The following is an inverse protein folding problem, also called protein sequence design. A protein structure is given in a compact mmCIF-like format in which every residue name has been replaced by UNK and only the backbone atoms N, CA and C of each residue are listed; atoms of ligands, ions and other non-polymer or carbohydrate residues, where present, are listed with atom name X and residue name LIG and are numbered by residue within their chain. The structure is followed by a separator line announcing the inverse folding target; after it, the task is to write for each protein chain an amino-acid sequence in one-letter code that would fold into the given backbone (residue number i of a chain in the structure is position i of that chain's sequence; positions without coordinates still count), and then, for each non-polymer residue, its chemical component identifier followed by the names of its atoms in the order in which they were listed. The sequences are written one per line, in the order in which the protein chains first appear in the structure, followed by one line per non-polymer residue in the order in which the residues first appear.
data_IF_440672796420
#
_entry.id   IF_440672796420
#
_cell.length_a   1.000
_cell.length_b   1.000
_cell.length_c   1.000
_cell.angle_alpha   90.00
_cell.angle_beta   90.00
_cell.angle_gamma   90.00
#
_symmetry.space_group_name_H-M   'P 1'
#
loop_
_entity.id
_entity.type
_entity.pdbx_description
1 polymer ?
#
# COMPACT_ATOMS: atom_id res chain seq x y z
N UNK A 1 25.01 30.99 9.46
CA UNK A 1 25.55 29.66 8.96
C UNK A 1 24.70 28.53 8.16
N UNK A 2 24.89 28.82 6.39
CA UNK A 2 23.92 28.15 5.55
C UNK A 2 24.10 26.65 5.62
N UNK A 3 22.92 26.40 6.61
CA UNK A 3 22.67 24.76 6.25
C UNK A 3 22.19 24.38 4.88
N UNK A 4 23.03 23.50 4.42
CA UNK A 4 23.06 22.33 2.97
C UNK A 4 21.44 22.15 2.99
N UNK A 5 20.42 22.51 1.89
CA UNK A 5 19.60 21.62 1.24
C UNK A 5 20.14 20.41 0.81
N UNK A 6 19.55 19.24 1.48
CA UNK A 6 19.49 17.80 1.04
C UNK A 6 18.84 17.47 0.31
N UNK A 7 19.19 17.59 -1.61
CA UNK A 7 18.38 17.07 -2.57
C UNK A 7 17.96 15.58 -1.59
N UNK A 8 16.61 14.84 -1.67
CA UNK A 8 16.18 13.58 -1.59
C UNK A 8 15.66 13.26 -2.88
N UNK A 9 16.31 12.47 -4.22
CA UNK A 9 15.96 12.06 -4.97
C UNK A 9 15.91 10.42 -4.76
N UNK A 10 14.82 9.90 -5.33
CA UNK A 10 14.23 8.35 -4.42
C UNK A 10 13.77 7.74 -5.91
N UNK A 11 14.87 7.37 -6.14
CA UNK A 11 14.35 5.99 -7.51
C UNK A 11 14.51 4.46 -6.78
N UNK A 12 13.80 3.67 -7.21
CA UNK A 12 13.51 2.14 -6.81
C UNK A 12 13.61 1.55 -8.10
N UNK A 13 14.37 0.95 -8.59
CA UNK A 13 14.71 -0.20 -9.67
C UNK A 13 14.58 -1.75 -9.07
N UNK A 14 13.85 -2.22 -9.94
CA UNK A 14 13.49 -3.92 -9.84
C UNK A 14 14.95 -4.56 -10.79
N UNK A 15 15.31 -5.31 -9.80
CA UNK A 15 16.40 -6.31 -10.42
C UNK A 15 15.81 -7.54 -10.95
N UNK A 16 16.66 -8.26 -12.21
CA UNK A 16 15.76 -9.51 -12.83
C UNK A 16 16.50 -10.74 -12.68
N UNK A 17 15.32 -11.53 -12.86
CA UNK A 17 15.91 -13.40 -12.82
C UNK A 17 16.76 -13.82 -13.64
N UNK A 18 17.30 -15.19 -13.28
CA UNK A 18 18.37 -16.60 -13.79
C UNK A 18 18.10 -17.77 -13.82
N UNK A 19 17.96 -18.04 -15.80
CA UNK A 19 17.42 -19.31 -15.71
C UNK A 19 18.62 -19.71 -15.95
N UNK A 20 18.70 -21.34 -15.63
CA UNK A 20 20.05 -22.30 -15.50
C UNK A 20 19.59 -23.48 -16.64
N UNK A 21 20.47 -24.01 -17.43
CA UNK A 21 20.32 -24.59 -18.38
C UNK A 21 21.06 -25.86 -17.91
N UNK A 22 20.81 -27.12 -18.16
CA UNK A 22 21.76 -28.11 -17.27
C UNK A 22 21.18 -29.49 -19.09
N UNK A 23 22.39 -30.12 -19.83
CA UNK A 23 22.05 -31.03 -20.61
C UNK A 23 22.37 -32.77 -19.73
N UNK A 24 22.02 -33.02 -20.68
CA UNK A 24 21.88 -34.69 -20.21
C UNK A 24 23.19 -35.55 -20.82
N UNK A 25 24.10 -36.54 -20.46
CA UNK A 25 24.24 -37.46 -21.11
C UNK A 25 24.22 -38.83 -20.10
N UNK A 26 23.58 -39.99 -20.43
CA UNK A 26 23.83 -40.91 -20.17
C UNK A 26 24.69 -42.41 -20.83
N UNK A 27 25.06 -43.42 -19.66
CA UNK A 27 26.08 -44.16 -20.01
C UNK A 27 24.86 -45.96 -19.82
N UNK A 28 25.18 -46.54 -20.27
CA UNK A 28 24.61 -47.87 -20.35
C UNK A 28 25.15 -49.01 -20.02
N UNK A 29 25.02 -50.15 -19.00
CA UNK A 29 25.69 -51.79 -19.39
C UNK A 29 24.57 -52.41 -19.06
N UNK A 30 24.50 -53.36 -19.96
CA UNK A 30 24.06 -54.96 -19.42
C UNK A 30 24.04 -55.77 -19.35
N UNK A 31 23.45 -56.71 -18.75
CA UNK A 31 23.87 -57.65 -18.09
C UNK A 31 22.17 -59.26 -18.82
N UNK A 32 22.34 -60.03 -19.25
CA UNK A 32 21.06 -60.65 -19.56
C UNK A 32 21.88 -62.63 -18.81
N UNK A 33 20.37 -62.70 -17.90
CA UNK A 33 20.49 -64.01 -17.75
C UNK A 33 18.71 -64.99 -18.22
N UNK A 34 18.84 -65.55 -19.04
CA UNK A 34 17.78 -66.30 -19.18
C UNK A 34 17.26 -67.51 -18.64
N UNK A 35 15.83 -68.15 -18.59
CA UNK A 35 15.18 -69.56 -18.14
C UNK A 35 14.40 -69.27 -16.90
N UNK A 36 13.09 -69.95 -16.48
CA UNK A 36 12.14 -70.65 -17.57
C UNK A 36 10.59 -70.60 -16.58
N UNK A 37 9.90 -70.75 -17.41
CA UNK A 37 8.76 -71.91 -16.83
C UNK A 37 7.40 -71.00 -16.79
N UNK A 38 6.29 -71.70 -17.29
CA UNK A 38 5.03 -71.91 -16.89
C UNK A 38 3.58 -71.17 -16.70
N UNK A 39 2.84 -70.38 -18.25
CA UNK A 39 1.57 -70.32 -17.98
C UNK A 39 0.46 -70.12 -17.17
N UNK A 40 0.70 -69.96 -15.79
CA UNK A 40 -0.14 -68.98 -14.76
C UNK A 40 -0.23 -67.58 -14.76
N UNK A 41 0.62 -66.98 -15.34
CA UNK A 41 0.65 -65.85 -15.46
C UNK A 41 -0.21 -64.50 -16.06
N UNK A 42 -0.73 -64.72 -17.15
CA UNK A 42 -1.23 -63.80 -17.99
C UNK A 42 -2.88 -62.63 -17.00
N UNK A 43 -3.16 -63.48 -16.75
CA UNK A 43 -4.62 -62.94 -16.01
C UNK A 43 -3.98 -62.56 -14.65
N UNK A 44 -3.36 -62.98 -13.54
CA UNK A 44 -2.93 -62.30 -12.69
C UNK A 44 -1.56 -61.08 -13.29
N UNK A 45 -1.17 -61.45 -14.40
CA UNK A 45 -0.59 -60.16 -15.06
C UNK A 45 -1.13 -58.97 -15.44
N UNK A 46 -2.70 -59.01 -15.96
CA UNK A 46 -3.59 -58.19 -16.10
C UNK A 46 -4.03 -57.92 -14.67
N UNK A 47 -4.43 -58.39 -14.09
CA UNK A 47 -4.96 -58.23 -12.19
C UNK A 47 -3.71 -56.97 -12.08
N UNK A 48 -2.48 -57.26 -12.07
CA UNK A 48 -1.36 -56.17 -11.56
C UNK A 48 -1.24 -55.32 -11.91
N UNK A 49 -1.28 -55.29 -13.32
CA UNK A 49 -1.57 -54.39 -14.44
C UNK A 49 -2.56 -53.11 -14.07
N UNK A 50 -3.95 -54.05 -14.18
CA UNK A 50 -4.50 -52.96 -13.44
C UNK A 50 -4.38 -52.00 -12.60
N UNK A 51 -3.98 -52.70 -11.41
CA UNK A 51 -3.73 -52.32 -9.84
C UNK A 51 -2.77 -51.75 -9.43
N UNK A 52 -1.87 -51.96 -10.53
CA UNK A 52 -0.45 -51.07 -10.79
C UNK A 52 -1.11 -49.58 -11.58
N UNK A 53 -1.65 -49.54 -12.80
CA UNK A 53 -2.15 -48.21 -13.20
C UNK A 53 -3.14 -47.36 -12.59
N UNK A 54 -4.08 -48.08 -11.40
CA UNK A 54 -5.11 -47.60 -10.68
C UNK A 54 -4.05 -46.95 -9.89
N UNK A 55 -3.49 -47.55 -8.95
CA UNK A 55 -2.11 -46.99 -8.06
C UNK A 55 -1.17 -45.97 -8.35
N UNK A 56 -1.12 -45.69 -9.90
CA UNK A 56 0.20 -45.16 -10.35
C UNK A 56 -0.88 -43.36 -10.62
N UNK A 57 -2.44 -43.86 -10.93
CA UNK A 57 -3.18 -42.76 -10.97
C UNK A 57 -3.47 -41.76 -9.84
N UNK A 58 -3.75 -42.91 -8.44
CA UNK A 58 -3.59 -42.00 -7.26
C UNK A 58 -2.99 -41.27 -7.03
N UNK A 59 -1.92 -41.87 -7.22
CA UNK A 59 -0.32 -41.65 -6.81
C UNK A 59 -0.15 -40.20 -7.96
N UNK A 60 -0.11 -40.44 -8.86
CA UNK A 60 -0.12 -39.06 -9.56
C UNK A 60 -1.44 -37.91 -9.63
N UNK A 61 -2.54 -38.04 -8.98
CA UNK A 61 -3.83 -37.27 -8.39
C UNK A 61 -3.10 -36.95 -7.25
N UNK A 62 -2.93 -37.37 -6.65
CA UNK A 62 -2.41 -36.78 -5.26
C UNK A 62 -0.89 -35.99 -5.34
N UNK A 63 -0.26 -36.59 -6.13
CA UNK A 63 1.04 -35.65 -6.33
C UNK A 63 0.62 -34.11 -7.15
N UNK A 64 -0.32 -34.25 -7.63
CA UNK A 64 -0.95 -32.99 -8.19
C UNK A 64 -1.69 -32.05 -7.33
N UNK A 65 -2.36 -32.68 -6.63
CA UNK A 65 -2.68 -32.34 -5.17
C UNK A 65 -2.13 -31.49 -3.92
N UNK A 66 -0.82 -32.24 -4.20
CA UNK A 66 -0.22 -31.36 -3.30
C UNK A 66 0.86 -30.65 -4.01
N UNK A 67 1.02 -30.74 -5.02
CA UNK A 67 1.65 -29.74 -5.91
C UNK A 67 0.90 -28.63 -5.90
N UNK A 68 -0.64 -28.59 -6.13
CA UNK A 68 -1.72 -27.28 -6.11
C UNK A 68 -1.90 -26.84 -4.56
N UNK A 69 -1.67 -27.87 -3.61
CA UNK A 69 -1.34 -27.28 -2.04
C UNK A 69 -0.04 -26.62 -1.96
N UNK A 70 0.86 -27.55 -2.34
CA UNK A 70 2.16 -26.37 -1.68
C UNK A 70 2.48 -25.23 -2.65
N UNK A 71 2.18 -25.20 -3.77
CA UNK A 71 2.57 -24.23 -4.59
C UNK A 71 2.41 -22.92 -4.04
N UNK A 72 1.18 -22.62 -3.17
CA UNK A 72 1.08 -21.30 -2.87
C UNK A 72 2.22 -21.24 -1.82
N UNK A 73 2.67 -21.95 -0.86
CA UNK A 73 4.17 -21.85 0.31
C UNK A 73 4.97 -21.50 -0.56
N UNK A 74 5.04 -22.39 -1.71
CA UNK A 74 6.83 -21.90 -2.79
C UNK A 74 7.01 -20.85 -2.92
N UNK A 75 5.84 -19.87 -2.77
CA UNK A 75 5.45 -18.82 -3.81
C UNK A 75 5.54 -17.94 -2.25
N UNK A 76 4.93 -18.23 -1.20
CA UNK A 76 4.73 -16.83 0.06
C UNK A 76 3.27 -17.34 0.21
N UNK A 77 2.40 -17.68 -0.02
CA UNK A 77 1.26 -17.53 -0.11
C UNK A 77 0.35 -18.68 0.78
N UNK A 78 -0.47 -18.55 1.34
CA UNK A 78 -1.20 -20.11 2.30
C UNK A 78 -2.82 -19.45 1.55
N UNK A 79 -2.96 -21.32 1.22
CA UNK A 79 -4.41 -21.04 0.66
C UNK A 79 -5.08 -20.31 1.26
N UNK A 80 -4.88 -20.64 2.67
CA UNK A 80 -6.11 -20.13 3.34
C UNK A 80 -6.07 -19.07 3.54
N UNK A 81 -5.18 -17.81 2.87
CA UNK A 81 -4.78 -16.36 3.21
C UNK A 81 -5.50 -16.15 1.41
N UNK A 82 -5.83 -16.96 1.19
CA UNK A 82 -6.26 -16.81 -0.67
C UNK A 82 -7.71 -15.83 -0.57
N UNK A 83 -8.71 -16.00 -0.01
CA UNK A 83 -9.96 -14.87 0.53
C UNK A 83 -9.70 -13.84 0.92
N UNK A 84 -8.34 -13.60 1.95
CA UNK A 84 -8.03 -12.47 2.49
C UNK A 84 -6.88 -11.44 1.71
N UNK A 85 -6.56 -12.37 0.76
CA UNK A 85 -5.30 -11.27 -0.41
C UNK A 85 -6.76 -11.24 -1.45
N UNK A 86 -7.84 -12.23 -2.16
CA UNK A 86 -8.60 -10.94 -2.77
C UNK A 86 -9.61 -9.88 -2.62
N UNK A 87 -9.78 -10.05 -0.74
CA UNK A 87 -10.67 -8.75 -0.45
C UNK A 87 -9.86 -7.47 -0.65
N UNK A 88 -8.19 -7.95 0.24
CA UNK A 88 -7.60 -6.62 0.16
C UNK A 88 -7.15 -6.14 -1.28
N UNK A 89 -6.43 -6.66 -2.46
CA UNK A 89 -7.06 -6.52 -3.52
C UNK A 89 -8.03 -6.04 -4.32
N UNK A 90 -8.80 -6.08 -4.29
CA UNK A 90 -9.70 -6.00 -4.48
C UNK A 90 -10.40 -4.25 -3.87
N UNK A 91 -10.07 -4.30 -2.72
CA UNK A 91 -10.18 -2.84 -2.10
C UNK A 91 -9.14 -1.96 -2.06
N UNK A 92 -7.76 -2.23 -2.12
CA UNK A 92 -6.91 -1.63 -2.60
C UNK A 92 -7.27 -0.82 -4.09
N UNK A 93 -7.74 -2.24 -5.02
CA UNK A 93 -8.02 -1.89 -6.49
C UNK A 93 -9.03 -0.67 -6.17
N UNK A 94 -10.11 -0.66 -5.39
CA UNK A 94 -11.09 0.22 -5.29
C UNK A 94 -10.93 1.49 -5.12
N UNK A 95 -10.12 1.59 -4.18
CA UNK A 95 -9.50 3.09 -3.53
C UNK A 95 -8.53 3.65 -4.47
N UNK A 96 -7.49 3.22 -5.19
CA UNK A 96 -6.28 3.29 -5.93
C UNK A 96 -6.59 3.85 -7.07
N UNK A 97 -8.30 3.28 -7.35
CA UNK A 97 -8.77 3.21 -8.83
C UNK A 97 -9.71 4.15 -8.86
N UNK A 98 -10.62 4.50 -7.85
CA UNK A 98 -11.32 5.85 -6.94
C UNK A 98 -10.51 7.01 -7.43
N UNK A 99 -9.12 6.88 -6.59
CA UNK A 99 -8.41 8.12 -6.62
C UNK A 99 -7.85 8.19 -8.04
N UNK A 100 -6.99 7.47 -8.72
CA UNK A 100 -6.52 7.81 -10.03
C UNK A 100 -7.47 8.03 -10.81
N UNK A 101 -8.60 7.82 -10.45
CA UNK A 101 -9.80 7.95 -11.94
C UNK A 101 -10.47 9.62 -11.78
N UNK A 102 -10.91 9.81 -10.54
CA UNK A 102 -11.42 10.99 -9.85
C UNK A 102 -11.27 12.37 -9.58
N UNK A 103 -9.92 11.95 -9.03
CA UNK A 103 -8.57 13.14 -8.60
C UNK A 103 -7.11 13.21 -9.76
N UNK A 104 -6.98 12.18 -10.16
CA UNK A 104 -5.75 12.35 -10.91
C UNK A 104 -6.24 12.18 -12.56
N UNK A 105 -7.68 11.84 -12.34
CA UNK A 105 -8.25 11.93 -14.02
C UNK A 105 -7.43 11.08 -14.94
N UNK A 106 -6.71 10.09 -14.84
CA UNK A 106 -6.00 8.86 -15.21
C UNK A 106 -7.17 7.93 -15.70
N UNK A 107 -6.90 7.57 -17.16
CA UNK A 107 -7.20 5.93 -17.60
C UNK A 107 -7.24 4.98 -16.81
N UNK A 108 -8.18 4.18 -17.18
CA UNK A 108 -8.37 2.76 -16.36
C UNK A 108 -7.20 1.83 -16.71
N UNK A 109 -6.30 1.87 -17.86
CA UNK A 109 -5.70 1.39 -17.94
C UNK A 109 -4.00 1.82 -17.51
N UNK A 110 -4.43 3.05 -17.25
CA UNK A 110 -2.80 3.50 -16.38
C UNK A 110 -3.26 2.83 -15.07
N UNK A 111 -4.58 3.31 -14.58
CA UNK A 111 -5.04 2.52 -13.41
C UNK A 111 -4.41 1.39 -13.32
N UNK A 112 -4.47 0.54 -13.78
CA UNK A 112 -4.93 -1.43 -13.68
C UNK A 112 -3.12 -1.32 -13.49
N UNK A 113 -2.07 -0.35 -14.65
CA UNK A 113 -1.26 -0.64 -14.29
C UNK A 113 -0.22 0.02 -13.31
N UNK A 114 -1.10 1.43 -12.62
CA UNK A 114 -0.20 1.27 -11.35
C UNK A 114 -0.19 0.55 -10.19
N UNK A 115 -1.74 0.05 -9.74
CA UNK A 115 -2.44 -0.51 -8.88
C UNK A 115 -1.39 -2.15 -9.43
N UNK A 116 -1.29 -2.78 -10.29
CA UNK A 116 -0.59 -3.91 -10.77
C UNK A 116 1.05 -3.72 -10.09
N UNK A 117 1.64 -2.31 -10.47
CA UNK A 117 2.91 -2.35 -9.29
C UNK A 117 2.93 -2.64 -8.15
N UNK A 118 1.85 -2.73 -7.58
CA UNK A 118 1.89 -2.86 -6.11
C UNK A 118 1.54 -4.50 -5.62
N UNK A 119 1.06 -5.05 -6.57
CA UNK A 119 0.40 -6.20 -6.03
C UNK A 119 0.15 -6.97 -7.55
N UNK A 120 1.10 -7.95 -7.93
CA UNK A 120 0.84 -8.89 -9.00
C UNK A 120 -0.49 -9.20 -9.58
N UNK A 121 -0.96 -10.11 -8.09
CA UNK A 121 -2.05 -10.09 -8.05
C UNK A 121 -3.39 -9.17 -8.27
N UNK A 122 -3.09 -7.92 -8.84
CA UNK A 122 -4.37 -7.05 -9.13
C UNK A 122 -4.38 -7.13 -10.81
N UNK A 123 -3.38 -7.80 -11.01
CA UNK A 123 -3.40 -7.94 -12.65
C UNK A 123 -5.12 -8.90 -13.00
N UNK A 124 -5.71 -9.11 -12.29
CA UNK A 124 -7.12 -9.94 -12.84
C UNK A 124 -8.17 -8.84 -12.20
N UNK A 125 -7.47 -7.51 -11.57
CA UNK A 125 -9.00 -7.07 -11.42
C UNK A 125 -9.71 -6.60 -12.20
N UNK A 126 -11.50 -6.60 -12.49
CA UNK A 126 -12.33 -5.64 -13.48
C UNK A 126 -12.32 -5.05 -12.42
N UNK A 127 -12.94 -3.76 -13.05
CA UNK A 127 -13.09 -2.55 -12.49
C UNK A 127 -14.43 -2.04 -13.33
N UNK A 128 -15.22 -1.17 -12.45
CA UNK A 128 -16.65 -0.73 -13.23
C UNK A 128 -17.01 0.55 -12.20
N UNK A 129 -17.29 1.82 -12.86
CA UNK A 129 -17.55 2.67 -12.78
C UNK A 129 -18.87 3.52 -12.21
N UNK A 130 -19.88 3.82 -11.29
CA UNK A 130 -21.19 3.72 -11.37
C UNK A 130 -21.06 5.29 -10.41
N UNK A 131 -21.79 6.03 -11.05
CA UNK A 131 -21.59 7.65 -10.29
C UNK A 131 -19.96 8.35 -10.11
N UNK A 132 -20.13 8.67 -8.93
CA UNK A 132 -18.96 8.54 -8.24
C UNK A 132 -18.15 7.26 -7.29
N UNK A 133 -18.71 6.33 -7.69
CA UNK A 133 -18.14 5.04 -6.71
C UNK A 133 -17.54 4.19 -7.91
N UNK A 134 -15.97 3.93 -7.39
CA UNK A 134 -15.56 2.58 -8.17
C UNK A 134 -15.30 1.25 -7.75
N UNK A 135 -16.20 0.74 -8.10
CA UNK A 135 -16.04 -1.10 -7.88
C UNK A 135 -14.82 -1.48 -8.31
N UNK A 136 -13.83 -2.93 -7.94
CA UNK A 136 -12.90 -3.36 -8.10
C UNK A 136 -12.98 -4.77 -7.27
N UNK A 137 -13.47 -5.67 -8.60
CA UNK A 137 -13.41 -6.83 -8.31
C UNK A 137 -12.81 -8.02 -8.75
N UNK A 138 -12.76 -9.07 -7.86
CA UNK A 138 -11.73 -10.70 -8.88
C UNK A 138 -12.20 -11.78 -8.20
N UNK A 139 -12.53 -12.73 -8.55
CA UNK A 139 -12.59 -14.13 -8.45
C UNK A 139 -14.18 -14.18 -7.58
N UNK A 140 -15.05 -13.40 -7.62
CA UNK A 140 -16.40 -13.05 -6.79
C UNK A 140 -16.18 -12.45 -5.58
N UNK A 141 -14.78 -11.57 -5.38
CA UNK A 141 -14.84 -10.83 -4.39
C UNK A 141 -15.52 -9.87 -5.22
N UNK A 142 -15.61 -8.45 -4.40
CA UNK A 142 -16.31 -6.94 -4.55
C UNK A 142 -15.90 -6.20 -3.94
N UNK A 143 -15.27 -4.96 -3.47
CA UNK A 143 -14.83 -3.76 -3.11
C UNK A 143 -15.27 -2.49 -3.77
N UNK A 144 -15.87 -1.28 -3.02
CA UNK A 144 -15.98 -0.44 -3.62
C UNK A 144 -15.30 1.26 -2.85
N UNK A 145 -15.25 1.83 -3.58
CA UNK A 145 -14.86 3.09 -2.85
C UNK A 145 -15.66 3.98 -3.87
N UNK A 146 -15.96 5.56 -2.76
CA UNK A 146 -16.92 6.32 -2.83
C UNK A 146 -15.88 7.64 -2.99
N UNK A 147 -16.07 8.59 -4.06
CA UNK A 147 -15.25 9.89 -4.59
C UNK A 147 -16.28 10.63 -3.80
N UNK A 148 -16.05 11.67 -2.99
CA UNK A 148 -16.29 12.70 -2.23
C UNK A 148 -15.39 14.22 -2.09
N UNK A 149 -16.02 15.05 -3.19
CA UNK A 149 -15.52 16.08 -3.92
C UNK A 149 -14.96 16.89 -2.54
N UNK A 150 -13.54 17.02 -2.70
CA UNK A 150 -12.56 17.86 -1.67
C UNK A 150 -12.05 16.53 -0.52
N UNK A 151 -12.89 15.60 -0.32
CA UNK A 151 -12.60 14.84 0.37
C UNK A 151 -11.87 13.50 -0.08
N UNK A 152 -11.90 13.30 -1.77
CA UNK A 152 -11.08 12.55 -2.55
C UNK A 152 -12.04 10.97 -2.13
N UNK A 153 -11.16 9.67 -2.43
CA UNK A 153 -12.31 8.64 -2.54
C UNK A 153 -11.79 8.06 -1.08
N UNK A 154 -13.04 7.54 -0.55
CA UNK A 154 -12.88 6.34 0.56
C UNK A 154 -13.99 5.09 0.66
N UNK A 155 -13.13 4.16 1.06
CA UNK A 155 -13.62 3.04 0.77
C UNK A 155 -15.16 2.82 1.48
N UNK A 156 -16.04 1.83 1.04
CA UNK A 156 -17.18 2.18 1.81
C UNK A 156 -17.24 0.67 2.54
N UNK A 157 -16.50 1.00 4.02
CA UNK A 157 -16.25 -0.09 4.95
C UNK A 157 -17.37 0.63 5.89
N UNK A 158 -18.18 -0.44 6.45
CA UNK A 158 -18.83 0.11 7.19
C UNK A 158 -19.73 1.74 7.10
N UNK A 159 -19.94 2.08 8.41
CA UNK A 159 -20.29 3.64 8.05
C UNK A 159 -19.84 4.38 7.50
N UNK A 160 -19.87 5.12 6.30
CA UNK A 160 -19.01 6.32 5.57
C UNK A 160 -20.06 7.91 5.19
N UNK A 161 -21.19 7.58 5.90
CA UNK A 161 -22.10 8.52 6.19
C UNK A 161 -21.93 10.11 6.44
N UNK A 162 -21.19 10.09 7.71
CA UNK A 162 -20.61 10.96 8.53
C UNK A 162 -19.75 11.96 7.36
N UNK A 163 -19.10 11.51 6.71
CA UNK A 163 -18.12 12.27 5.33
C UNK A 163 -18.99 12.97 4.77
N UNK A 164 -20.35 12.33 4.10
CA UNK A 164 -21.58 13.26 3.18
C UNK A 164 -21.67 14.64 3.86
N UNK A 165 -21.54 14.96 5.52
CA UNK A 165 -21.53 15.87 5.88
C UNK A 165 -20.75 16.91 6.27
N UNK A 166 -19.81 16.37 5.66
CA UNK A 166 -18.29 17.13 6.38
C UNK A 166 -18.88 18.45 5.34
N UNK A 167 -18.46 19.25 5.42
CA UNK A 167 -18.27 20.81 5.09
C UNK A 167 -16.92 21.62 5.01
N UNK A 168 -16.36 21.64 3.63
CA UNK A 168 -14.72 22.12 3.17
C UNK A 168 -14.80 23.59 2.76
N UNK A 169 -13.77 23.89 3.46
CA UNK A 169 -12.99 25.62 2.93
C UNK A 169 -12.96 25.39 1.53
N UNK A 170 -13.14 26.33 0.74
CA UNK A 170 -12.83 26.74 -0.57
C UNK A 170 -11.33 26.96 -0.12
N UNK A 171 -10.17 26.85 -1.33
CA UNK A 171 -9.25 27.44 -1.42
C UNK A 171 -8.86 27.41 -2.51
N UNK A 172 -8.35 29.03 -2.53
CA UNK A 172 -8.43 29.51 -3.87
C UNK A 172 -6.71 28.98 -4.55
N UNK A 173 -7.13 28.27 -5.95
CA UNK A 173 -5.54 27.88 -6.69
C UNK A 173 -4.56 29.05 -6.86
N UNK A 174 -4.59 30.01 -6.04
CA UNK A 174 -3.69 31.31 -6.26
C UNK A 174 -2.65 31.92 -6.19
N UNK A 175 -2.26 31.43 -4.89
CA UNK A 175 -1.54 31.19 -4.03
C UNK A 175 -0.28 30.09 -4.33
N UNK A 176 -0.47 29.41 -5.19
CA UNK A 176 1.10 29.02 -6.10
C UNK A 176 2.12 29.64 -6.02
N UNK A 177 2.70 28.95 -5.03
CA UNK A 177 4.67 29.28 -4.85
C UNK A 177 4.85 30.33 -6.34
N UNK A 178 5.50 31.18 -6.27
CA UNK A 178 6.04 31.81 -7.54
C UNK A 178 7.48 31.13 -8.44
N UNK A 179 7.04 31.17 -9.23
CA UNK A 179 7.57 30.73 -10.58
C UNK A 179 9.29 31.39 -10.35
N UNK A 180 10.29 30.96 -10.61
CA UNK A 180 11.27 31.68 -10.39
C UNK A 180 12.13 30.37 -11.56
N UNK A 181 12.32 30.65 -13.12
CA UNK A 181 12.91 28.81 -13.92
C UNK A 181 14.52 29.85 -13.82
N UNK A 182 14.97 28.72 -13.60
CA UNK A 182 16.31 28.04 -13.92
C UNK A 182 16.84 27.58 -14.80
N UNK A 183 17.03 28.11 -16.53
CA UNK A 183 17.25 27.00 -17.47
C UNK A 183 18.33 25.95 -17.40
N UNK A 184 19.24 26.24 -16.33
CA UNK A 184 20.25 25.10 -16.25
C UNK A 184 19.39 23.93 -15.48
N UNK A 185 18.78 24.32 -14.06
CA UNK A 185 18.14 23.20 -13.66
C UNK A 185 16.91 22.59 -14.15
N UNK A 186 16.02 23.63 -15.38
CA UNK A 186 15.17 23.06 -15.91
C UNK A 186 15.55 21.33 -17.14
N UNK A 187 16.63 22.22 -17.18
CA UNK A 187 17.71 20.83 -18.49
C UNK A 187 17.92 19.72 -18.11
N UNK A 188 18.16 19.92 -16.82
CA UNK A 188 18.85 19.02 -15.72
C UNK A 188 17.38 17.88 -15.32
N UNK A 189 16.51 18.40 -14.64
CA UNK A 189 15.08 18.29 -14.42
C UNK A 189 14.50 17.27 -15.27
N UNK A 190 14.30 18.13 -16.31
CA UNK A 190 14.06 16.89 -17.42
C UNK A 190 14.71 16.01 -18.50
N UNK A 191 15.91 16.03 -18.20
CA UNK A 191 16.82 15.04 -18.43
C UNK A 191 16.67 13.94 -17.39
N UNK A 192 17.06 13.98 -16.26
CA UNK A 192 16.96 13.24 -15.06
C UNK A 192 14.82 12.52 -15.16
N UNK A 193 13.98 12.84 -15.56
CA UNK A 193 12.51 12.74 -15.36
C UNK A 193 12.39 11.72 -17.04
N UNK A 194 13.68 11.81 -18.22
CA UNK A 194 13.78 11.16 -19.19
C UNK A 194 14.05 9.97 -18.86
N UNK A 195 15.60 10.53 -18.63
CA UNK A 195 16.56 8.97 -18.08
C UNK A 195 15.56 7.96 -16.83
N UNK A 196 14.85 8.28 -15.81
CA UNK A 196 14.15 7.43 -15.21
C UNK A 196 13.16 6.58 -15.69
N UNK A 197 12.27 7.30 -16.91
CA UNK A 197 11.05 6.96 -17.19
C UNK A 197 12.03 5.76 -18.48
N UNK A 198 12.91 6.46 -19.18
CA UNK A 198 13.37 5.22 -20.21
C UNK A 198 13.82 3.94 -19.32
N UNK A 199 14.26 4.13 -18.05
CA UNK A 199 14.97 2.65 -16.99
C UNK A 199 13.65 2.61 -16.74
N UNK A 200 12.29 2.94 -16.56
CA UNK A 200 11.08 2.37 -15.95
C UNK A 200 10.73 2.51 -14.75
N UNK A 201 11.40 3.68 -14.18
CA UNK A 201 11.24 3.79 -13.24
C UNK A 201 9.92 4.86 -12.80
N UNK A 202 9.21 5.39 -14.02
CA UNK A 202 7.94 5.98 -13.89
C UNK A 202 7.57 7.16 -13.44
N UNK A 203 8.83 8.19 -13.20
CA UNK A 203 9.25 9.28 -12.48
C UNK A 203 7.59 10.01 -12.94
N UNK A 204 7.23 10.48 -12.48
CA UNK A 204 5.38 11.34 -12.72
C UNK A 204 5.82 12.69 -12.54
N UNK A 205 6.68 13.03 -11.59
CA UNK A 205 6.73 14.74 -11.53
C UNK A 205 7.84 15.07 -10.22
N UNK A 206 9.35 15.88 -11.21
CA UNK A 206 10.70 16.34 -10.60
C UNK A 206 10.18 17.90 -9.79
N UNK A 207 9.62 18.59 -8.92
CA UNK A 207 9.43 19.48 -8.60
C UNK A 207 10.90 20.31 -7.58
N UNK A 208 11.29 20.81 -7.64
CA UNK A 208 12.85 21.68 -7.14
C UNK A 208 12.30 23.45 -6.23
N UNK A 209 11.87 23.61 -5.26
CA UNK A 209 11.63 24.72 -4.56
C UNK A 209 12.54 24.68 -3.89
N UNK A 210 12.90 26.38 -4.10
CA UNK A 210 13.84 27.01 -3.68
C UNK A 210 14.11 28.39 -3.01
N UNK A 211 14.42 28.87 -1.98
CA UNK A 211 13.77 30.10 -1.18
C UNK A 211 11.73 29.96 -1.21
N UNK A 212 11.37 29.40 -1.13
CA UNK A 212 9.81 29.63 -1.22
C UNK A 212 9.21 29.87 -2.60
N UNK A 213 10.00 29.27 -3.59
CA UNK A 213 9.80 29.51 -5.14
C UNK A 213 9.90 28.59 -5.75
N UNK A 214 8.98 27.85 -7.01
CA UNK A 214 9.38 26.95 -7.58
C UNK A 214 10.39 27.30 -8.99
N UNK A 215 11.64 26.66 -8.64
CA UNK A 215 12.79 26.97 -9.45
C UNK A 215 12.57 25.94 -10.98
N UNK A 216 12.39 24.84 -10.75
CA UNK A 216 11.75 23.85 -11.71
C UNK A 216 11.06 22.80 -11.64
N UNK A 217 10.09 23.21 -12.68
CA UNK A 217 8.98 21.59 -12.70
C UNK A 217 9.61 20.54 -13.69
N UNK A 218 9.43 19.68 -13.94
CA UNK A 218 8.65 18.54 -14.78
C UNK A 218 7.91 17.12 -14.72
N UNK A 219 7.43 17.39 -15.79
CA UNK A 219 5.91 16.38 -15.26
C UNK A 219 6.04 15.49 -16.54
N UNK A 220 5.82 14.23 -16.06
CA UNK A 220 5.79 12.75 -17.22
C UNK A 220 4.14 12.95 -17.91
N UNK A 221 4.40 11.73 -18.99
CA UNK A 221 3.22 11.99 -19.38
C UNK A 221 1.30 11.88 -19.36
N UNK A 222 0.63 12.85 -19.47
CA UNK A 222 -0.48 13.07 -18.95
C UNK A 222 -0.31 13.41 -17.50
N UNK A 223 1.06 14.15 -16.86
CA UNK A 223 1.14 14.92 -15.53
C UNK A 223 1.50 16.42 -16.02
N UNK A 224 0.62 17.57 -15.08
CA UNK A 224 0.64 18.82 -14.64
C UNK A 224 0.92 19.15 -13.51
N UNK A 225 1.19 20.17 -13.36
CA UNK A 225 1.33 21.02 -12.22
C UNK A 225 -0.11 20.66 -11.25
N UNK A 226 -0.95 20.68 -11.60
CA UNK A 226 -2.57 20.65 -11.08
C UNK A 226 -2.81 19.22 -10.53
N UNK A 227 -2.06 18.08 -10.98
CA UNK A 227 -2.61 16.74 -11.04
C UNK A 227 -2.31 16.28 -9.54
N UNK A 228 -3.53 15.76 -9.27
CA UNK A 228 -2.80 15.13 -7.44
C UNK A 228 -2.41 13.81 -7.99
N UNK A 229 -1.01 13.41 -7.07
CA UNK A 229 -0.63 12.29 -7.19
C UNK A 229 -0.74 11.89 -5.44
N UNK A 230 -0.26 10.32 -5.52
CA UNK A 230 -0.56 9.49 -4.07
C UNK A 230 0.29 10.05 -2.98
N UNK A 231 0.13 10.28 -2.23
CA UNK A 231 1.21 10.74 -1.74
C UNK A 231 1.88 9.45 -0.41
N UNK A 232 1.24 8.74 -0.42
CA UNK A 232 1.87 7.61 0.93
C UNK A 232 1.94 7.92 2.15
N UNK A 233 3.31 7.89 2.04
CA UNK A 233 4.00 8.13 3.94
C UNK A 233 4.35 9.65 3.61
N UNK A 234 4.27 10.31 2.69
CA UNK A 234 4.04 11.65 3.18
C UNK A 234 3.28 12.40 4.35
N UNK A 235 1.53 11.59 4.30
CA UNK A 235 0.83 11.71 4.96
C UNK A 235 1.51 12.21 6.67
N UNK A 236 2.47 11.40 6.74
CA UNK A 236 2.83 10.81 7.97
C UNK A 236 3.72 12.74 8.45
N UNK A 237 4.49 13.27 7.42
CA UNK A 237 4.94 14.26 7.36
C UNK A 237 3.92 15.48 7.44
N UNK A 238 2.71 15.85 7.12
CA UNK A 238 1.44 16.12 6.93
C UNK A 238 1.00 15.84 8.41
N UNK A 239 0.52 15.22 8.76
CA UNK A 239 -0.14 14.45 10.20
C UNK A 239 0.92 15.40 11.08
N UNK A 240 2.10 14.97 11.42
CA UNK A 240 3.37 15.14 12.29
C UNK A 240 3.60 17.04 12.36
N UNK A 241 3.15 17.51 11.09
CA UNK A 241 2.90 19.01 10.50
C UNK A 241 1.90 19.40 11.29
N UNK A 242 0.56 19.28 11.91
CA UNK A 242 -0.71 19.63 11.61
C UNK A 242 -0.72 19.66 13.51
N UNK A 243 -0.08 18.24 13.62
CA UNK A 243 0.23 18.09 15.34
C UNK A 243 0.79 19.51 16.04
N UNK A 244 2.20 19.72 15.57
CA UNK A 244 3.31 20.95 15.23
C UNK A 244 2.60 21.99 15.75
N UNK A 245 1.98 22.40 14.36
CA UNK A 245 1.05 23.25 14.12
C UNK A 245 -0.37 23.77 15.65
N UNK A 246 -1.00 23.03 15.72
CA UNK A 246 -1.58 22.93 16.55
C UNK A 246 -1.01 23.48 18.32
N UNK A 247 -0.05 22.91 18.24
CA UNK A 247 1.13 22.98 19.41
C UNK A 247 1.38 23.90 19.55
N UNK A 248 2.24 24.66 18.47
CA UNK A 248 2.37 26.14 18.70
C UNK A 248 1.35 27.13 18.44
N UNK A 249 -0.31 26.96 18.34
CA UNK A 249 -1.14 27.50 18.75
C UNK A 249 -2.11 27.39 19.76
N UNK A 250 -1.26 26.50 20.87
CA UNK A 250 -1.32 26.70 22.62
C UNK A 250 -2.47 25.90 22.74
N UNK A 251 -3.06 25.08 21.57
CA UNK A 251 -3.82 23.75 22.40
C UNK A 251 -2.89 22.72 23.02
N UNK A 252 -3.67 22.53 23.66
CA UNK A 252 -3.02 21.56 25.13
C UNK A 252 -3.39 20.55 24.26
N UNK A 253 -2.79 19.69 23.25
CA UNK A 253 -2.92 18.67 22.42
C UNK A 253 -3.22 17.88 22.84
N UNK A 254 -2.44 17.17 23.61
CA UNK A 254 -2.31 15.84 24.45
C UNK A 254 -1.76 15.76 25.67
N UNK A 255 -2.22 15.87 26.83
CA UNK A 255 -0.97 15.43 27.83
C UNK A 255 0.18 14.31 27.25
N UNK A 256 1.04 14.59 28.36
CA UNK A 256 2.09 13.78 27.82
C UNK A 256 2.03 11.95 27.52
N UNK A 257 0.59 11.43 28.21
CA UNK A 257 0.13 10.55 28.35
C UNK A 257 -1.13 10.22 26.98
N UNK A 258 -0.87 9.20 26.12
CA UNK A 258 -1.69 9.03 25.34
C UNK A 258 -2.94 8.44 25.89
N UNK A 259 -4.21 8.94 25.91
CA UNK A 259 -5.40 8.66 26.80
C UNK A 259 -6.26 8.09 26.10
N UNK A 260 -5.94 6.56 25.61
CA UNK A 260 -6.80 5.45 25.26
C UNK A 260 -7.31 4.29 25.80
N UNK A 261 -8.63 4.50 26.35
CA UNK A 261 -8.86 3.87 27.45
C UNK A 261 -8.28 2.05 27.03
N UNK A 262 -8.50 1.62 26.27
CA UNK A 262 -7.71 0.13 26.03
C UNK A 262 -6.56 -0.05 25.86
N UNK A 263 -5.34 1.07 27.03
CA UNK A 263 -4.32 1.70 27.26
C UNK A 263 -4.56 1.28 28.45
N UNK A 264 -5.42 1.57 29.28
CA UNK A 264 -5.25 2.13 30.99
C UNK A 264 -4.52 1.07 31.71
N UNK A 265 -5.02 -0.31 31.45
CA UNK A 265 -5.04 -1.75 32.46
C UNK A 265 -3.97 -2.32 31.89
N UNK A 266 -2.45 -1.89 30.75
CA UNK A 266 -1.31 -2.55 30.85
C UNK A 266 0.00 -1.52 30.71
N UNK A 267 0.64 -2.11 30.05
CA UNK A 267 1.73 -1.36 29.96
C UNK A 267 2.08 -0.38 28.77
N UNK A 268 1.23 -0.60 28.47
CA UNK A 268 1.02 0.62 27.04
C UNK A 268 0.82 1.70 27.11
N UNK A 269 0.05 1.78 28.34
CA UNK A 269 -0.52 3.35 29.16
C UNK A 269 1.03 4.26 29.41
N UNK A 270 1.97 3.60 29.56
CA UNK A 270 3.18 4.27 29.61
C UNK A 270 3.78 5.04 28.11
N UNK A 271 2.98 4.75 26.73
CA UNK A 271 3.45 5.26 26.16
C UNK A 271 3.21 7.27 25.96
N UNK A 272 3.66 7.63 25.10
CA UNK A 272 3.47 9.31 24.97
C UNK A 272 3.64 9.62 23.67
N UNK A 273 3.13 10.83 23.56
CA UNK A 273 2.58 11.58 22.23
C UNK A 273 4.27 11.60 21.16
N UNK A 274 5.31 12.28 21.93
CA UNK A 274 6.65 11.75 21.56
C UNK A 274 7.02 10.59 21.09
N UNK A 275 6.56 9.54 21.73
CA UNK A 275 7.00 8.35 21.17
C UNK A 275 6.40 8.05 19.79
N UNK A 276 5.21 7.97 19.70
CA UNK A 276 4.15 8.17 18.85
C UNK A 276 5.07 9.10 17.51
N UNK A 277 5.32 10.09 17.75
CA UNK A 277 5.81 11.18 16.93
C UNK A 277 7.11 10.93 16.35
N UNK A 278 8.09 9.67 17.35
CA UNK A 278 9.07 9.33 16.81
C UNK A 278 9.19 8.15 16.35
N UNK A 279 7.97 7.11 16.65
CA UNK A 279 7.94 5.75 16.18
C UNK A 279 8.94 4.79 16.90
N UNK A 280 8.68 5.02 18.48
CA UNK A 280 9.35 4.50 18.95
C UNK A 280 8.60 4.31 20.70
N UNK A 281 7.51 3.61 19.98
CA UNK A 281 6.13 3.57 20.94
C UNK A 281 5.74 2.18 21.73
N UNK A 282 7.19 1.20 21.10
CA UNK A 282 6.95 -0.45 21.62
C UNK A 282 5.78 -1.14 21.03
N UNK A 283 4.91 -0.77 20.17
CA UNK A 283 3.82 -1.75 19.46
C UNK A 283 4.17 -2.15 18.58
N UNK A 284 3.90 -3.75 18.51
CA UNK A 284 4.78 -4.81 17.98
C UNK A 284 3.46 -4.79 16.64
N UNK A 285 3.06 -3.60 15.84
CA UNK A 285 2.38 -3.83 14.16
C UNK A 285 3.12 -4.25 13.51
N UNK A 286 2.20 -5.44 12.66
CA UNK A 286 3.06 -5.82 11.30
C UNK A 286 3.18 -5.11 10.28
N UNK A 287 4.28 -4.13 9.79
CA UNK A 287 4.44 -3.20 8.84
C UNK A 287 5.17 -3.88 7.21
N UNK A 288 5.19 -5.07 7.68
CA UNK A 288 5.60 -5.58 5.76
C UNK A 288 5.05 -5.56 4.79
N UNK A 289 3.53 -5.21 5.04
CA UNK A 289 3.06 -4.84 3.82
C UNK A 289 2.98 -6.03 2.80
N UNK A 290 3.16 -7.12 3.37
CA UNK A 290 2.48 -8.49 2.77
C UNK A 290 1.26 -8.35 2.90
N UNK A 291 0.27 -8.94 1.83
CA UNK A 291 -1.41 -9.27 1.60
C UNK A 291 -1.58 -9.69 3.06
N UNK A 292 -2.53 -9.39 3.72
CA UNK A 292 -3.42 -9.73 4.89
C UNK A 292 -2.17 -9.55 6.31
N UNK A 293 -0.89 -8.76 6.25
CA UNK A 293 -0.53 -7.94 7.11
C UNK A 293 -1.26 -7.29 8.10
N UNK A 294 -0.90 -6.88 9.31
CA UNK A 294 -1.85 -5.86 9.92
C UNK A 294 -1.83 -4.54 9.61
N UNK A 295 -0.94 -4.36 8.59
CA UNK A 295 -0.76 -3.10 7.88
C UNK A 295 -1.91 -2.63 6.57
N UNK A 296 -1.49 -4.07 5.99
CA UNK A 296 -2.69 -4.16 4.60
C UNK A 296 -4.18 -4.56 5.24
N UNK A 297 -4.23 -4.97 5.66
CA UNK A 297 -5.54 -5.37 6.59
C UNK A 297 -6.35 -3.80 7.31
N UNK A 298 -5.28 -3.04 8.15
CA UNK A 298 -5.70 -1.45 8.55
C UNK A 298 -6.46 -1.09 7.30
N UNK A 299 -5.30 -0.82 6.32
CA UNK A 299 -5.37 0.50 5.68
C UNK A 299 -6.95 -0.38 4.24
N UNK A 300 -7.00 -1.48 4.19
CA UNK A 300 -8.01 -1.66 3.12
C UNK A 300 -9.26 -2.41 3.63
N UNK A 301 -9.21 -3.33 4.55
CA UNK A 301 -10.73 -4.15 5.36
C UNK A 301 -10.77 -3.51 6.58
N UNK A 302 -10.26 -2.92 7.58
CA UNK A 302 -11.10 -2.70 8.26
C UNK A 302 -11.47 -1.30 8.34
N UNK A 303 -12.73 -0.97 8.73
CA UNK A 303 -13.67 0.21 8.35
C UNK A 303 -12.82 1.46 9.38
N UNK A 304 -12.37 1.23 10.48
CA UNK A 304 -11.53 2.26 11.22
C UNK A 304 -10.24 2.02 11.02
N UNK A 305 -9.38 2.77 10.52
CA UNK A 305 -7.90 2.06 10.48
C UNK A 305 -6.81 2.10 11.93
N UNK A 306 -7.97 2.69 13.06
CA UNK A 306 -7.09 2.78 14.15
C UNK A 306 -7.13 1.05 14.89
N UNK A 307 -8.53 0.32 14.72
CA UNK A 307 -8.23 -0.82 15.15
C UNK A 307 -7.50 -1.91 15.91
N UNK A 308 -6.81 -1.58 14.50
CA UNK A 308 -5.68 -2.31 14.55
C UNK A 308 -4.35 -2.27 15.62
N UNK A 309 -3.92 -0.60 15.27
CA UNK A 309 -2.72 -0.19 16.18
C UNK A 309 -3.31 -0.18 17.38
N UNK A 310 -4.06 0.10 18.14
CA UNK A 310 -4.79 0.51 19.44
C UNK A 310 -4.62 -1.11 20.07
N UNK A 311 -5.02 -2.07 19.21
CA UNK A 311 -5.30 -3.53 19.56
C UNK A 311 -3.65 -4.16 19.47
N UNK A 312 -2.24 -3.14 18.93
CA UNK A 312 -1.76 -4.16 19.06
C UNK A 312 -0.44 -4.05 20.09
N UNK A 313 0.59 -5.73 19.78
CA UNK A 313 1.04 -6.04 21.15
C UNK A 313 1.93 -5.14 21.71
N UNK A 314 2.34 -5.02 22.55
CA UNK A 314 3.41 -4.38 23.44
C UNK A 314 4.63 -5.02 23.55
N UNK A 315 5.52 -4.76 22.35
CA UNK A 315 6.32 -5.39 22.25
C UNK A 315 8.25 -4.95 22.80
N UNK A 316 8.12 -3.63 23.03
CA UNK A 316 9.57 -3.60 23.91
C UNK A 316 8.80 -2.21 24.65
N UNK A 317 9.59 -1.48 25.25
CA UNK A 317 9.40 -0.44 26.28
C UNK A 317 9.41 0.79 25.73
N UNK A 318 8.69 1.60 25.61
CA UNK A 318 9.18 3.27 24.59
C UNK A 318 10.12 3.69 25.14
N UNK A 319 10.83 4.04 23.74
CA UNK A 319 11.91 5.59 23.69
C UNK A 319 13.10 4.50 23.40
N UNK A 320 12.86 2.78 23.56
CA UNK A 320 13.96 1.85 23.48
C UNK A 320 14.27 1.74 21.72
N UNK A 321 13.26 1.56 21.37
CA UNK A 321 13.66 0.84 19.86
C UNK A 321 13.12 1.74 18.59
N UNK A 322 13.29 2.07 17.73
CA UNK A 322 12.73 2.92 16.76
C UNK A 322 12.27 1.81 15.48
N UNK A 323 10.84 1.94 15.38
CA UNK A 323 9.91 0.56 14.63
C UNK A 323 8.85 1.73 14.10
N UNK A 324 9.37 1.71 12.25
CA UNK A 324 8.93 2.34 11.48
C UNK A 324 7.18 1.78 11.70
N UNK A 325 6.05 2.60 11.57
CA UNK A 325 4.77 2.09 11.41
C UNK A 325 3.84 3.13 11.12
N UNK A 326 2.81 2.90 9.63
CA UNK A 326 1.74 3.23 9.15
C UNK A 326 0.41 3.55 10.96
N UNK A 327 0.44 2.23 11.37
CA UNK A 327 0.00 2.04 12.43
C UNK A 327 0.01 3.06 13.35
N UNK A 328 1.06 3.53 13.99
CA UNK A 328 1.68 4.67 14.96
C UNK A 328 0.73 5.51 14.55
N UNK A 329 0.94 6.17 13.13
CA UNK A 329 0.63 7.95 12.26
C UNK A 329 -0.94 7.73 12.57
N UNK A 330 -1.77 6.37 12.04
CA UNK A 330 -2.93 5.98 12.55
C UNK A 330 -3.52 6.65 13.83
N UNK A 331 -3.12 5.80 14.69
CA UNK A 331 -3.00 6.73 16.43
C UNK A 331 -2.85 7.93 16.83
N UNK A 332 -1.73 9.17 15.95
CA UNK A 332 -1.74 10.27 15.95
C UNK A 332 -3.18 11.22 15.30
N UNK A 333 -3.46 10.46 14.30
CA UNK A 333 -4.47 11.29 13.36
C UNK A 333 -5.72 10.98 14.44
N UNK A 334 -5.85 9.82 15.01
CA UNK A 334 -7.23 9.96 15.91
C UNK A 334 -7.14 10.64 16.71
N UNK A 335 -6.31 10.75 17.67
CA UNK A 335 -5.87 11.62 18.71
C UNK A 335 -5.78 13.10 18.17
N UNK A 336 -5.74 13.63 17.04
CA UNK A 336 -4.91 14.78 16.25
C UNK A 336 -6.89 15.60 16.59
N UNK A 337 -7.92 14.22 15.90
CA UNK A 337 -9.42 14.32 15.56
C UNK A 337 -9.84 14.40 17.10
N UNK A 338 -10.22 13.68 17.86
CA UNK A 338 -9.83 13.37 19.53
C UNK A 338 -10.36 15.37 19.82
N UNK A 339 -9.01 15.40 19.79
CA UNK A 339 -8.19 16.92 20.10
C UNK A 339 -9.55 17.95 19.92
N UNK A 340 -9.22 18.04 18.36
CA UNK A 340 -10.22 19.03 17.63
C UNK A 340 -11.61 18.79 18.04
N UNK A 341 -11.93 17.31 18.40
CA UNK A 341 -13.23 17.33 18.90
C UNK A 341 -14.32 16.56 17.77
N UNK A 342 -13.72 16.73 16.66
CA UNK A 342 -14.58 15.74 15.63
C UNK A 342 -14.11 15.67 14.43
N UNK A 343 -14.63 15.26 13.13
CA UNK A 343 -14.38 14.58 11.93
C UNK A 343 -13.94 16.24 10.89
N UNK A 344 -15.36 17.34 11.64
CA UNK A 344 -15.16 18.44 10.67
C UNK A 344 -13.70 19.53 11.32
N UNK A 345 -13.84 19.28 12.65
CA UNK A 345 -12.91 20.10 13.07
C UNK A 345 -11.79 19.90 12.50
N UNK A 346 -11.14 18.48 12.18
CA UNK A 346 -9.89 17.99 11.78
C UNK A 346 -9.99 19.09 10.05
N UNK A 347 -10.88 18.52 9.42
CA UNK A 347 -11.21 19.10 8.10
C UNK A 347 -10.81 20.82 7.87
N UNK A 348 -11.67 21.37 9.15
CA UNK A 348 -11.51 22.82 9.19
C UNK A 348 -10.39 23.16 9.75
N UNK A 349 -9.36 22.91 10.46
CA UNK A 349 -8.07 22.49 10.74
C UNK A 349 -7.32 22.62 9.88
N UNK A 350 -7.08 21.39 8.95
CA UNK A 350 -6.25 21.56 7.74
C UNK A 350 -6.61 22.11 7.02
N UNK A 351 -7.58 23.00 6.43
CA UNK A 351 -7.87 23.75 5.49
C UNK A 351 -7.60 24.92 5.85
N UNK A 352 -7.23 25.66 7.43
CA UNK A 352 -6.94 26.86 7.65
C UNK A 352 -5.78 27.01 7.82
N UNK A 353 -5.02 26.08 8.48
CA UNK A 353 -3.76 26.06 9.27
C UNK A 353 -2.86 25.39 7.92
N UNK A 354 -3.32 25.04 7.16
CA UNK A 354 -2.34 23.98 6.13
C UNK A 354 -2.48 24.70 4.67
N UNK A 355 -3.90 24.18 4.24
CA UNK A 355 -4.07 24.19 2.84
C UNK A 355 -4.24 25.83 2.33
N UNK A 356 -5.02 26.81 3.06
CA UNK A 356 -5.50 27.82 2.70
C UNK A 356 -3.69 28.73 2.87
N UNK A 357 -3.03 28.92 3.79
CA UNK A 357 -1.64 29.25 4.05
C UNK A 357 -1.00 29.29 2.86
N UNK A 358 -0.88 27.74 2.62
CA UNK A 358 0.19 27.44 1.58
C UNK A 358 -0.44 27.05 -0.46
N UNK A 359 -1.85 27.47 -0.32
CA UNK A 359 -2.25 27.50 -1.44
C UNK A 359 -2.65 25.63 -2.41
N UNK A 360 -3.12 24.46 -1.25
CA UNK A 360 -2.54 22.90 -1.88
C UNK A 360 -4.63 23.06 -2.06
N UNK A 361 -5.11 24.06 -2.87
CA UNK A 361 -6.51 23.62 -3.80
C UNK A 361 -6.36 22.03 -4.05
N UNK A 362 -5.42 21.55 -4.70
CA UNK A 362 -5.71 20.74 -5.20
C UNK A 362 -5.32 19.01 -4.28
N UNK A 363 -5.01 19.43 -2.99
CA UNK A 363 -4.65 18.67 -2.17
C UNK A 363 -5.79 17.96 -1.02
N UNK A 364 -6.11 16.77 -1.05
CA UNK A 364 -7.27 16.38 0.00
C UNK A 364 -6.05 15.11 1.01
N UNK A 365 -7.20 15.14 2.03
CA UNK A 365 -6.51 13.90 3.05
C UNK A 365 -6.93 12.52 2.65
#
# INVERSE_FOLDING_TARGET
MPVAEVLAVVTVGSEAGIRARTVNRAASVRTDLRQSGFDSGIATKVALRLSLRRWLQTQAFLLIVELLVSSPRWLGFSLFETPLALDTGASMGAKLGCSGRHLSGFSLERIKSDVESYSAAAGVLSYREEGSTMFASAFGNEASATFRPGLGCTLNLGDTSTLDQIELLAVAPDSSLPLRTNNHLQSLVDELLQQDNAAGLDTRALVVVHKGAVATASYGEGINADTPLLGWSIGKSVTAMLIGRAAYLGKPLLEDVVPFPEWSGDARNTIRLGHLLTMTSGLDLNETYVVGTDSTRMLFLDPLVVTRPIASPYGSSPGQTFYYSSGTTNLLTTLLQRHLGSPQALYTFFDEELRKPLGLAHTTL
#
